data_IF_452543027380
#
_entry.id   IF_452543027380
#
_cell.length_a   1.000
_cell.length_b   1.000
_cell.length_c   1.000
_cell.angle_alpha   90.00
_cell.angle_beta   90.00
_cell.angle_gamma   90.00
#
_symmetry.space_group_name_H-M   'P 1'
#
loop_
_entity.id
_entity.type
_entity.pdbx_description
1 polymer ?
#
# COMPACT_ATOMS: atom_id res chain seq x y z
N UNK A 1 15.54 -13.56 -19.34
CA UNK A 1 14.25 -14.01 -19.53
C UNK A 1 13.67 -11.80 -19.39
N UNK A 2 13.57 -12.01 -17.84
CA UNK A 2 12.69 -10.65 -17.51
C UNK A 2 13.39 -9.36 -18.24
N UNK A 3 14.53 -9.48 -17.87
CA UNK A 3 15.80 -8.10 -18.78
C UNK A 3 15.77 -8.22 -20.36
N UNK A 4 15.26 -9.48 -21.14
CA UNK A 4 15.17 -9.60 -22.41
C UNK A 4 14.10 -9.10 -22.71
N UNK A 5 12.68 -9.51 -21.71
CA UNK A 5 11.77 -8.64 -21.87
C UNK A 5 11.35 -7.47 -21.80
N UNK A 6 12.34 -6.86 -21.38
CA UNK A 6 12.33 -5.17 -21.51
C UNK A 6 11.79 -5.08 -20.36
N UNK A 7 11.72 -5.51 -19.22
CA UNK A 7 11.38 -5.30 -17.23
C UNK A 7 12.64 -4.31 -17.42
N UNK A 8 12.46 -2.88 -16.33
CA UNK A 8 13.33 -1.79 -15.90
C UNK A 8 13.46 -2.20 -14.53
N UNK A 9 12.29 -2.54 -13.61
CA UNK A 9 12.23 -2.55 -12.63
C UNK A 9 11.60 -3.77 -11.65
N UNK A 10 11.96 -4.66 -10.63
CA UNK A 10 11.30 -5.68 -10.07
C UNK A 10 11.31 -4.92 -7.77
N UNK A 11 9.98 -4.83 -7.92
CA UNK A 11 9.69 -4.94 -6.70
C UNK A 11 9.54 -6.17 -6.05
N UNK A 12 10.87 -6.45 -5.04
CA UNK A 12 11.52 -7.48 -4.10
C UNK A 12 11.52 -7.44 -2.75
N UNK A 13 11.41 -8.44 -2.01
CA UNK A 13 11.33 -8.50 -0.75
C UNK A 13 12.55 -9.74 -0.08
N UNK A 14 12.74 -10.77 -1.46
CA UNK A 14 13.59 -11.87 -1.33
C UNK A 14 15.46 -11.29 -1.60
N UNK A 15 15.73 -11.73 -0.62
CA UNK A 15 17.17 -11.18 -1.06
C UNK A 15 18.07 -11.38 -1.92
N UNK A 16 17.93 -12.88 -1.98
CA UNK A 16 18.56 -13.53 -3.68
C UNK A 16 17.46 -12.87 -5.12
N UNK A 17 16.51 -12.50 -4.93
CA UNK A 17 15.95 -12.04 -5.68
C UNK A 17 16.44 -10.47 -5.77
N UNK A 18 16.73 -9.72 -4.85
CA UNK A 18 17.90 -8.47 -4.89
C UNK A 18 19.05 -8.53 -5.44
N UNK A 19 19.95 -9.57 -5.53
CA UNK A 19 21.13 -9.81 -5.30
C UNK A 19 20.81 -9.91 -6.77
N UNK A 20 20.34 -11.19 -7.31
CA UNK A 20 20.17 -11.45 -8.84
C UNK A 20 19.53 -10.40 -9.87
N UNK A 21 18.99 -9.49 -9.22
CA UNK A 21 18.11 -8.53 -10.32
C UNK A 21 19.67 -7.86 -10.50
N UNK A 22 19.89 -7.06 -9.57
CA UNK A 22 21.30 -6.06 -9.33
C UNK A 22 22.42 -6.61 -10.49
N UNK A 23 22.95 -7.96 -10.12
CA UNK A 23 23.56 -8.79 -10.83
C UNK A 23 23.59 -8.44 -12.36
N UNK A 24 21.96 -8.84 -12.70
CA UNK A 24 22.08 -8.33 -14.15
C UNK A 24 21.39 -7.15 -14.69
N UNK A 25 21.51 -6.02 -13.67
CA UNK A 25 21.24 -4.57 -14.20
C UNK A 25 20.09 -4.77 -14.33
N UNK A 26 19.08 -5.13 -13.73
CA UNK A 26 17.31 -4.78 -13.22
C UNK A 26 17.25 -3.77 -11.76
N UNK A 27 16.90 -2.70 -12.39
CA UNK A 27 16.53 -1.73 -10.93
C UNK A 27 15.37 -2.81 -10.14
N UNK A 28 16.07 -2.11 -8.75
CA UNK A 28 15.47 -3.09 -7.44
C UNK A 28 14.29 -2.02 -6.56
N UNK A 29 13.10 -1.85 -6.44
CA UNK A 29 12.40 -1.20 -5.70
C UNK A 29 12.15 -2.54 -4.33
N UNK A 30 12.31 -2.04 -3.43
CA UNK A 30 12.00 -2.67 -1.94
C UNK A 30 11.14 -2.53 -1.85
N UNK A 31 10.42 -4.05 -1.23
CA UNK A 31 8.78 -4.42 -1.11
C UNK A 31 8.42 -3.96 0.35
N UNK A 32 7.37 -3.46 0.42
CA UNK A 32 7.07 -2.78 1.62
C UNK A 32 6.73 -4.35 2.78
N UNK A 33 6.84 -5.76 1.69
CA UNK A 33 7.32 -6.90 3.38
C UNK A 33 8.74 -6.71 3.42
N UNK A 34 9.41 -5.85 3.28
CA UNK A 34 10.39 -5.65 4.45
C UNK A 34 9.93 -4.77 5.36
N UNK A 35 9.18 -4.28 5.37
CA UNK A 35 8.55 -3.72 6.45
C UNK A 35 9.54 -2.69 7.17
N UNK A 36 10.15 -2.11 6.18
CA UNK A 36 11.13 -0.46 6.44
C UNK A 36 10.25 0.85 6.95
N UNK A 37 10.51 0.96 8.48
CA UNK A 37 10.17 2.33 9.11
C UNK A 37 10.91 3.20 10.17
N UNK A 38 12.17 3.24 9.44
CA UNK A 38 12.83 3.99 10.46
C UNK A 38 14.19 4.34 9.04
N UNK A 39 15.18 5.17 9.35
CA UNK A 39 16.22 5.59 8.52
C UNK A 39 16.99 5.17 8.59
N UNK A 40 17.48 4.24 9.54
CA UNK A 40 18.52 3.00 9.80
C UNK A 40 18.70 2.14 8.62
N UNK A 41 17.29 1.42 8.54
CA UNK A 41 17.15 0.64 7.71
C UNK A 41 16.65 0.83 6.36
N UNK A 42 16.76 2.33 6.06
CA UNK A 42 17.01 2.79 4.57
C UNK A 42 17.98 2.91 4.34
N UNK A 43 18.85 3.30 5.19
CA UNK A 43 20.60 3.31 4.84
C UNK A 43 20.92 1.81 4.48
N UNK A 44 20.34 0.63 4.79
CA UNK A 44 20.67 -0.49 4.79
C UNK A 44 20.20 -1.09 3.15
N UNK A 45 19.45 -0.93 3.32
CA UNK A 45 18.62 -1.11 1.68
C UNK A 45 19.03 -0.04 0.70
N UNK A 46 19.21 1.12 0.72
CA UNK A 46 19.78 1.97 -0.27
C UNK A 46 21.00 1.10 -0.46
N UNK A 47 21.79 0.22 -0.03
CA UNK A 47 22.75 -0.37 -0.78
C UNK A 47 22.57 -1.47 -1.97
N UNK A 48 20.98 -1.07 -1.92
CA UNK A 48 20.84 -2.25 -3.30
C UNK A 48 19.77 -1.94 -4.00
N UNK A 49 19.38 -0.84 -3.30
CA UNK A 49 17.98 0.02 -4.19
C UNK A 49 17.76 1.29 -3.87
N UNK A 50 17.45 2.20 -5.24
CA UNK A 50 17.27 3.55 -5.29
C UNK A 50 15.60 3.63 -4.66
N UNK A 51 14.67 2.84 -4.92
CA UNK A 51 13.59 2.88 -4.33
C UNK A 51 13.06 1.98 -3.39
N UNK A 52 12.69 2.95 -1.91
CA UNK A 52 12.12 1.81 -1.01
C UNK A 52 10.74 2.55 -0.80
N UNK A 53 10.13 1.21 -0.79
CA UNK A 53 8.35 1.27 -0.16
C UNK A 53 8.44 1.39 1.28
N UNK A 54 7.69 2.15 2.12
CA UNK A 54 7.79 2.14 3.79
C UNK A 54 7.02 1.29 3.95
N UNK A 55 6.79 1.35 5.02
CA UNK A 55 5.91 0.04 6.04
C UNK A 55 4.30 1.15 5.82
N UNK A 56 3.29 0.25 6.00
CA UNK A 56 1.96 1.05 5.73
C UNK A 56 1.80 1.57 6.76
N UNK A 57 1.93 1.52 8.15
CA UNK A 57 1.77 1.57 9.72
C UNK A 57 2.28 3.40 9.97
N UNK A 58 3.02 3.69 8.98
CA UNK A 58 3.70 4.54 9.72
C UNK A 58 2.81 5.82 9.58
N UNK A 59 2.73 7.06 10.07
CA UNK A 59 1.98 8.02 10.06
C UNK A 59 2.84 8.76 9.02
N UNK A 60 2.29 9.76 8.48
CA UNK A 60 2.98 10.78 7.27
C UNK A 60 3.78 12.15 8.22
N UNK A 61 3.90 12.06 9.61
CA UNK A 61 4.57 12.81 10.58
C UNK A 61 6.15 11.69 10.12
N UNK A 62 6.13 10.81 10.50
CA UNK A 62 7.48 9.88 10.71
C UNK A 62 7.82 9.34 9.13
N UNK A 63 7.20 9.71 7.96
CA UNK A 63 7.48 9.15 6.88
C UNK A 63 8.21 11.20 6.70
N UNK A 64 7.74 11.85 6.61
CA UNK A 64 8.60 13.37 6.32
C UNK A 64 10.16 13.06 7.67
N UNK A 65 10.15 12.60 8.09
CA UNK A 65 11.08 12.96 9.26
C UNK A 65 12.18 11.75 8.63
N UNK A 66 11.70 10.58 7.95
CA UNK A 66 12.63 9.86 7.13
C UNK A 66 13.07 10.55 5.78
N UNK A 67 12.70 10.93 4.91
CA UNK A 67 12.70 11.93 3.85
C UNK A 67 13.54 12.87 4.27
N UNK A 68 13.32 14.02 5.23
CA UNK A 68 14.29 14.62 5.69
C UNK A 68 15.24 14.00 5.70
N UNK A 69 15.53 13.14 6.55
CA UNK A 69 16.90 12.52 7.49
C UNK A 69 17.57 11.70 6.24
N UNK A 70 16.56 11.42 5.28
CA UNK A 70 17.79 10.97 3.81
C UNK A 70 18.15 12.33 2.88
N UNK A 71 17.90 13.23 2.83
CA UNK A 71 18.34 14.59 2.31
C UNK A 71 19.70 15.03 3.33
N UNK A 72 19.66 15.45 4.40
CA UNK A 72 20.45 15.72 5.61
C UNK A 72 21.25 14.76 5.40
N UNK A 73 21.38 13.16 6.08
CA UNK A 73 22.51 12.51 5.68
C UNK A 73 22.80 11.94 4.43
N UNK A 74 22.39 12.19 3.18
CA UNK A 74 22.86 12.51 2.25
C UNK A 74 22.88 10.78 1.54
N UNK A 75 21.66 10.50 2.00
CA UNK A 75 21.75 8.66 1.91
C UNK A 75 21.55 8.22 0.21
N UNK A 76 22.02 7.62 -0.17
CA UNK A 76 22.17 7.56 -1.66
C UNK A 76 21.84 6.24 -2.33
N UNK A 77 21.25 5.77 -3.06
CA UNK A 77 20.96 3.95 -3.73
C UNK A 77 22.25 3.89 -4.41
N UNK A 78 22.31 2.96 -5.59
CA UNK A 78 23.52 2.29 -6.46
C UNK A 78 23.10 3.62 -7.71
N UNK A 79 22.62 4.11 -8.11
CA UNK A 79 22.38 5.11 -9.12
C UNK A 79 23.58 6.24 -8.28
N UNK A 80 23.78 6.34 -7.47
CA UNK A 80 24.30 7.98 -7.15
C UNK A 80 23.19 8.62 -6.32
N UNK A 81 22.45 8.64 -7.19
CA UNK A 81 20.80 9.62 -6.45
C UNK A 81 20.56 9.53 -5.22
N UNK A 82 19.88 10.42 -4.37
CA UNK A 82 19.13 10.39 -2.92
C UNK A 82 18.23 9.43 -3.50
N UNK A 83 17.69 8.57 -2.09
CA UNK A 83 17.32 7.37 -1.84
C UNK A 83 15.54 8.01 -2.20
N UNK A 84 15.07 7.50 -3.32
CA UNK A 84 13.15 7.80 -3.17
C UNK A 84 12.53 7.01 -2.34
N UNK A 85 11.65 7.32 -1.56
CA UNK A 85 10.41 6.81 -0.86
C UNK A 85 9.11 7.02 -1.42
N UNK A 86 8.27 5.44 -1.41
CA UNK A 86 7.53 5.21 -2.28
C UNK A 86 6.57 4.93 -0.74
N UNK A 87 5.09 5.11 -0.78
CA UNK A 87 3.86 5.02 -0.12
C UNK A 87 2.77 4.92 -0.91
N UNK A 88 2.18 3.31 -0.22
CA UNK A 88 0.97 3.55 -0.68
C UNK A 88 -0.01 4.84 -0.66
N UNK A 89 -0.95 5.24 -1.96
CA UNK A 89 -1.49 5.88 -1.88
C UNK A 89 -3.09 5.93 -1.87
N UNK A 90 -3.45 4.14 -2.98
CA UNK A 90 -5.02 4.00 -2.66
C UNK A 90 -4.76 2.68 -2.85
N UNK A 91 -6.20 2.45 -2.61
CA UNK A 91 -6.08 0.23 -2.54
C UNK A 91 -6.54 -0.20 -1.50
N UNK A 92 -6.70 -1.36 -1.29
CA UNK A 92 -6.44 -2.26 -0.48
C UNK A 92 -5.99 -2.35 0.46
N UNK A 93 -6.09 -2.34 1.78
CA UNK A 93 -5.27 -2.24 2.93
C UNK A 93 -5.63 -3.39 3.31
N UNK A 94 -4.02 -3.85 3.72
CA UNK A 94 -3.90 -5.91 3.70
C UNK A 94 -4.13 -5.65 5.81
N UNK A 95 -4.88 -6.17 6.46
CA UNK A 95 -5.60 -6.75 7.69
C UNK A 95 -3.74 -6.70 8.79
N UNK A 96 -2.74 -7.64 7.73
CA UNK A 96 -1.65 -8.02 8.67
C UNK A 96 -0.75 -7.30 8.19
N UNK A 97 0.38 -7.08 9.06
CA UNK A 97 1.91 -6.46 8.55
C UNK A 97 2.22 -6.89 7.28
N UNK A 98 2.74 -6.52 6.17
CA UNK A 98 3.28 -7.02 5.02
C UNK A 98 3.82 -8.10 4.78
N UNK A 99 3.37 -9.40 3.99
CA UNK A 99 4.20 -10.49 3.76
C UNK A 99 4.00 -11.58 5.54
N UNK A 100 3.43 -11.02 6.10
CA UNK A 100 3.49 -11.67 7.91
C UNK A 100 2.01 -12.04 7.94
N UNK A 101 1.17 -12.46 6.68
CA UNK A 101 -0.59 -13.18 6.87
C UNK A 101 -0.08 -15.35 7.24
N UNK A 102 -0.64 -16.16 7.48
CA UNK A 102 -0.73 -16.73 7.78
C UNK A 102 -2.00 -17.34 7.61
N UNK A 103 -3.38 -16.66 7.38
CA UNK A 103 -4.95 -17.14 6.93
C UNK A 103 -4.21 -18.25 6.09
N UNK A 104 -4.21 -17.78 4.78
CA UNK A 104 -4.92 -18.39 3.34
C UNK A 104 -3.40 -19.58 3.36
N UNK A 105 -2.51 -19.57 4.20
CA UNK A 105 -1.48 -20.65 4.12
C UNK A 105 -2.17 -21.97 5.11
N UNK A 106 -2.44 -21.36 6.07
CA UNK A 106 -3.46 -22.75 7.21
C UNK A 106 -4.43 -23.28 6.74
N UNK A 107 -5.62 -22.38 6.19
CA UNK A 107 -6.63 -22.49 5.53
C UNK A 107 -6.56 -23.24 4.35
N UNK A 108 -5.46 -23.02 3.30
CA UNK A 108 -5.91 -23.83 2.18
C UNK A 108 -4.49 -23.82 1.18
N UNK A 109 -3.36 -24.18 2.19
CA UNK A 109 -2.04 -24.60 1.56
C UNK A 109 -1.44 -23.40 0.71
N UNK A 110 -1.94 -22.19 0.94
CA UNK A 110 -1.79 -21.09 -0.26
C UNK A 110 -1.58 -20.01 0.80
N UNK A 111 0.14 -19.97 -0.55
CA UNK A 111 1.30 -18.53 0.58
C UNK A 111 1.08 -17.34 -0.06
N UNK A 112 0.18 -16.39 1.11
CA UNK A 112 -0.12 -14.95 0.47
C UNK A 112 1.31 -14.31 0.24
N UNK A 113 2.39 -14.37 1.20
CA UNK A 113 3.48 -13.87 0.51
C UNK A 113 4.12 -14.25 -0.99
N UNK A 114 3.74 -15.40 -1.44
CA UNK A 114 4.06 -15.79 -2.91
C UNK A 114 2.77 -15.34 -3.72
N UNK A 115 2.03 -14.38 -3.48
CA UNK A 115 1.30 -13.75 -4.49
C UNK A 115 0.05 -14.64 -4.31
N UNK A 116 -0.56 -15.56 -3.49
CA UNK A 116 -1.37 -16.69 -3.81
C UNK A 116 -2.87 -16.06 -2.42
N UNK A 117 -2.45 -15.12 -1.88
CA UNK A 117 -4.00 -14.55 -1.16
C UNK A 117 -5.18 -15.26 -1.41
N UNK A 118 -5.98 -15.51 -0.71
CA UNK A 118 -7.13 -16.16 -0.84
C UNK A 118 -8.15 -15.18 -0.01
N UNK A 119 -7.86 -13.99 1.00
CA UNK A 119 -8.51 -12.77 1.39
C UNK A 119 -9.55 -13.95 2.12
N UNK A 120 -8.75 -14.70 3.38
CA UNK A 120 -9.95 -15.01 4.46
C UNK A 120 -10.21 -13.60 5.13
N UNK A 121 -9.28 -12.76 5.29
CA UNK A 121 -9.51 -11.48 6.27
C UNK A 121 -10.96 -10.80 5.37
N UNK A 122 -11.34 -10.93 4.53
CA UNK A 122 -12.78 -10.38 3.56
C UNK A 122 -13.88 -11.35 4.18
N UNK A 123 -14.26 -12.30 4.39
CA UNK A 123 -15.09 -12.86 4.87
C UNK A 123 -15.59 -12.09 5.68
N UNK A 124 -17.19 -12.77 6.02
CA UNK A 124 -17.99 -12.56 7.29
C UNK A 124 -17.80 -13.35 8.32
N UNK A 125 -17.54 -12.91 9.55
CA UNK A 125 -17.04 -14.00 10.93
C UNK A 125 -18.42 -14.06 12.24
N UNK A 126 -18.15 -15.27 12.43
CA UNK A 126 -19.38 -15.29 13.75
C UNK A 126 -18.03 -15.46 14.66
N UNK A 127 -18.21 -14.37 15.92
CA UNK A 127 -17.12 -15.03 17.21
C UNK A 127 -17.90 -15.58 18.55
N UNK A 128 -17.82 -16.55 18.74
CA UNK A 128 -18.51 -17.25 19.82
C UNK A 128 -17.87 -17.81 21.45
N UNK A 129 -17.68 -17.56 21.97
CA UNK A 129 -17.07 -17.32 23.23
C UNK A 129 -17.17 -18.98 23.66
N UNK A 130 -16.03 -19.46 24.08
CA UNK A 130 -16.11 -21.20 23.64
C UNK A 130 -16.27 -21.93 25.15
N UNK A 131 -15.59 -21.10 26.27
CA UNK A 131 -16.45 -21.28 27.83
C UNK A 131 -17.76 -21.50 27.84
N UNK A 132 -18.25 -19.91 27.23
CA UNK A 132 -20.01 -19.51 27.61
C UNK A 132 -20.85 -20.36 26.47
N UNK A 133 -19.95 -20.40 25.59
CA UNK A 133 -21.05 -20.73 24.38
C UNK A 133 -21.87 -19.43 23.80
N UNK A 134 -21.77 -18.59 24.28
CA UNK A 134 -22.49 -17.16 24.26
C UNK A 134 -21.75 -16.42 22.46
N UNK A 135 -22.46 -16.60 21.77
CA UNK A 135 -22.10 -15.61 20.56
C UNK A 135 -21.71 -14.11 20.67
N UNK A 136 -20.48 -13.70 20.64
CA UNK A 136 -20.39 -12.62 21.16
C UNK A 136 -20.98 -11.41 19.57
N UNK A 137 -21.68 -10.84 19.94
CA UNK A 137 -22.17 -9.36 19.30
C UNK A 137 -20.73 -8.76 19.16
N UNK A 138 -20.77 -8.56 17.85
CA UNK A 138 -19.98 -7.75 16.92
C UNK A 138 -20.38 -6.61 15.85
N UNK A 139 -20.16 -5.27 15.95
CA UNK A 139 -20.81 -4.46 15.12
C UNK A 139 -20.78 -4.56 13.63
N UNK A 140 -19.77 -5.05 13.28
CA UNK A 140 -19.26 -5.28 12.01
C UNK A 140 -19.09 -7.46 11.78
N UNK A 141 -19.48 -7.50 10.85
CA UNK A 141 -19.71 -9.07 10.63
C UNK A 141 -17.89 -8.98 9.76
N UNK A 142 -17.31 -7.97 9.50
CA UNK A 142 -16.35 -7.93 8.88
C UNK A 142 -14.92 -7.59 9.14
N UNK A 143 -14.96 -8.69 11.03
CA UNK A 143 -13.76 -8.19 11.26
C UNK A 143 -12.33 -7.95 10.91
N UNK A 144 -12.03 -8.51 10.22
CA UNK A 144 -10.44 -8.24 9.56
C UNK A 144 -10.42 -7.71 8.59
N UNK A 145 -11.52 -6.78 7.76
CA UNK A 145 -11.91 -6.37 6.86
C UNK A 145 -11.88 -4.97 6.55
N UNK A 146 -10.36 -4.48 6.36
CA UNK A 146 -10.15 -3.03 6.73
C UNK A 146 -10.50 -2.23 5.18
N UNK A 147 -11.32 -1.11 5.48
CA UNK A 147 -11.59 -0.16 4.42
C UNK A 147 -10.45 -0.02 3.95
N UNK A 148 -10.76 0.37 2.16
CA UNK A 148 -9.91 0.86 1.49
C UNK A 148 -9.01 2.03 1.32
N UNK A 149 -7.40 2.00 1.68
CA UNK A 149 -6.99 3.09 1.60
C UNK A 149 -6.97 4.32 0.62
N UNK A 150 -7.31 5.65 0.78
CA UNK A 150 -7.36 7.14 0.10
C UNK A 150 -6.91 7.93 0.52
N UNK A 151 -5.70 8.61 0.04
CA UNK A 151 -5.00 9.42 0.44
C UNK A 151 -5.61 10.84 -0.24
N UNK A 152 -6.65 10.75 -1.17
CA UNK A 152 -7.13 11.80 -1.90
C UNK A 152 -7.46 13.36 -1.56
N UNK A 153 -7.65 13.28 -0.15
CA UNK A 153 -8.05 14.41 0.42
C UNK A 153 -7.47 15.24 1.32
N UNK A 154 -6.02 14.67 1.44
CA UNK A 154 -4.80 14.50 1.90
C UNK A 154 -3.77 14.63 1.25
N UNK A 155 -3.88 14.58 0.30
CA UNK A 155 -2.96 14.15 -0.87
C UNK A 155 -1.56 15.49 -0.98
N UNK A 156 -2.23 16.88 -0.46
CA UNK A 156 -0.80 17.97 -0.40
C UNK A 156 0.30 17.27 0.83
N UNK A 157 -0.80 16.70 1.75
CA UNK A 157 0.39 16.68 3.16
C UNK A 157 1.16 14.98 2.91
N UNK A 158 0.45 14.18 1.68
CA UNK A 158 1.12 13.40 0.84
C UNK A 158 2.35 13.81 0.05
N UNK A 159 2.19 14.85 -0.31
CA UNK A 159 3.21 15.69 -1.20
C UNK A 159 4.54 16.01 -0.60
N UNK A 160 3.91 17.03 0.49
CA UNK A 160 4.53 17.71 1.28
C UNK A 160 5.45 16.99 2.19
N UNK A 161 5.37 15.64 2.42
CA UNK A 161 6.07 14.64 3.17
C UNK A 161 7.24 14.16 2.28
N UNK A 162 7.77 14.66 1.25
CA UNK A 162 8.57 14.66 0.28
C UNK A 162 8.86 13.15 -0.04
N UNK A 163 7.50 12.79 -0.23
CA UNK A 163 7.70 11.47 -1.20
C UNK A 163 7.67 11.39 -2.54
N UNK A 164 8.83 10.16 -3.50
CA UNK A 164 8.82 10.99 -4.79
C UNK A 164 8.13 9.69 -5.71
N UNK A 165 7.73 8.56 -4.68
CA UNK A 165 6.54 7.64 -5.93
C UNK A 165 5.09 7.13 -4.65
N UNK A 166 4.07 7.61 -5.30
CA UNK A 166 2.63 7.15 -4.94
C UNK A 166 2.19 5.60 -5.59
N UNK A 167 2.43 4.98 -4.55
CA UNK A 167 1.44 3.93 -5.29
C UNK A 167 0.42 3.29 -4.91
N UNK A 168 0.02 2.68 -6.30
CA UNK A 168 -1.98 2.21 -5.90
C UNK A 168 -1.91 0.96 -6.30
N UNK A 169 -2.49 0.43 -5.41
CA UNK A 169 -3.11 -1.31 -5.21
C UNK A 169 -4.22 -1.37 -6.36
N UNK A 170 -3.57 -2.15 -7.25
CA UNK A 170 -4.66 -2.61 -8.84
C UNK A 170 -5.16 -3.95 -8.85
N UNK A 171 -3.75 -4.67 -8.26
CA UNK A 171 -4.04 -6.00 -8.00
C UNK A 171 -4.99 -7.08 -8.48
N UNK A 172 -5.48 -7.48 -9.69
CA UNK A 172 -6.80 -8.14 -9.02
C UNK A 172 -7.68 -7.37 -8.87
N UNK A 173 -7.89 -5.88 -9.50
CA UNK A 173 -9.12 -5.15 -9.64
C UNK A 173 -9.69 -4.75 -11.39
N UNK A 174 -10.45 -4.78 -11.57
CA UNK A 174 -10.65 -4.24 -12.94
C UNK A 174 -10.07 -3.23 -13.43
N UNK A 175 -10.04 -3.18 -14.93
CA UNK A 175 -9.47 -2.48 -16.01
C UNK A 175 -9.75 -0.83 -15.96
N UNK A 176 -11.16 -0.94 -15.17
CA UNK A 176 -12.01 0.76 -15.22
C UNK A 176 -11.78 1.00 -13.58
N UNK A 177 -11.25 0.41 -12.94
CA UNK A 177 -11.11 0.32 -11.23
C UNK A 177 -9.33 1.37 -11.49
N UNK A 178 -8.57 0.83 -12.24
CA UNK A 178 -7.24 1.08 -12.95
C UNK A 178 -7.19 2.29 -12.98
N UNK A 179 -7.96 2.43 -14.08
CA UNK A 179 -7.93 3.46 -15.20
C UNK A 179 -8.78 5.02 -14.12
N UNK A 180 -9.62 4.92 -13.66
CA UNK A 180 -10.14 5.96 -13.08
C UNK A 180 -9.31 6.33 -11.88
N UNK A 181 -8.95 5.44 -11.38
CA UNK A 181 -8.09 5.50 -9.80
C UNK A 181 -6.65 6.67 -10.73
N UNK A 182 -6.03 6.15 -11.36
CA UNK A 182 -5.05 6.66 -11.99
C UNK A 182 -4.86 8.04 -12.39
N UNK A 183 -5.92 7.98 -12.87
CA UNK A 183 -6.30 9.17 -13.99
C UNK A 183 -6.76 10.52 -12.85
N UNK A 184 -7.47 10.15 -11.40
CA UNK A 184 -7.85 10.55 -10.63
C UNK A 184 -6.99 11.36 -9.77
N UNK A 185 -5.71 10.20 -9.05
CA UNK A 185 -4.79 10.84 -8.94
C UNK A 185 -3.58 11.47 -9.76
N UNK A 186 -3.60 11.27 -10.73
CA UNK A 186 -3.20 12.06 -11.73
C UNK A 186 -3.24 13.88 -11.53
N UNK A 187 -4.38 13.92 -12.18
CA UNK A 187 -4.84 15.00 -12.09
C UNK A 187 -5.42 16.17 -10.35
N UNK A 188 -5.27 14.76 -9.91
CA UNK A 188 -4.81 15.49 -8.30
C UNK A 188 -3.49 16.19 -7.98
N UNK A 189 -2.49 15.65 -8.33
CA UNK A 189 -1.09 15.53 -8.43
C UNK A 189 -0.63 17.09 -9.26
N UNK A 190 -1.47 17.01 -10.19
CA UNK A 190 -1.03 18.19 -11.62
C UNK A 190 -1.54 19.17 -10.94
N UNK A 191 -2.84 19.29 -9.95
CA UNK A 191 -3.38 20.67 -9.59
C UNK A 191 -2.80 21.24 -8.20
N UNK A 192 -2.31 20.24 -7.08
CA UNK A 192 -1.46 20.05 -6.98
C UNK A 192 -0.14 21.28 -7.05
N UNK A 193 1.11 20.92 -7.98
CA UNK A 193 1.66 21.50 -8.67
C UNK A 193 1.54 23.14 -9.31
N UNK A 194 -0.02 23.11 -10.20
CA UNK A 194 -0.35 24.33 -10.64
C UNK A 194 -1.18 25.25 -9.37
N UNK A 195 -1.19 25.09 -7.94
CA UNK A 195 -1.66 25.85 -7.18
C UNK A 195 -3.48 25.32 -7.31
N UNK A 196 -3.79 24.93 -8.14
CA UNK A 196 -5.36 24.67 -8.12
C UNK A 196 -5.99 23.50 -7.30
N UNK A 197 -5.50 22.80 -6.22
CA UNK A 197 -6.12 21.60 -5.69
C UNK A 197 -7.02 22.51 -4.45
N UNK A 198 -8.11 22.04 -4.80
CA UNK A 198 -9.41 23.05 -3.74
C UNK A 198 -10.40 22.06 -3.52
N UNK A 199 -11.11 22.44 -2.46
CA UNK A 199 -11.75 21.59 -1.95
C UNK A 199 -13.28 20.84 -2.87
N UNK A 200 -13.42 21.89 -4.20
CA UNK A 200 -14.48 21.60 -5.06
C UNK A 200 -13.45 20.40 -5.64
N UNK A 201 -12.46 20.70 -6.31
CA UNK A 201 -11.86 19.49 -6.74
C UNK A 201 -12.15 18.29 -6.46
N UNK A 202 -11.41 18.36 -4.75
CA UNK A 202 -11.42 17.18 -3.98
C UNK A 202 -13.00 16.22 -4.04
N UNK A 203 -13.82 17.01 -4.11
CA UNK A 203 -14.91 16.92 -3.61
C UNK A 203 -15.45 15.84 -5.23
N UNK A 204 -14.96 16.17 -6.05
CA UNK A 204 -15.12 16.00 -7.41
C UNK A 204 -14.63 14.32 -7.65
N UNK A 205 -13.75 14.28 -7.32
CA UNK A 205 -12.54 13.30 -7.54
C UNK A 205 -12.73 12.07 -6.78
N UNK A 206 -13.82 12.37 -5.45
CA UNK A 206 -13.92 11.60 -4.61
C UNK A 206 -15.36 11.03 -5.07
N UNK A 207 -16.53 11.79 -5.75
CA UNK A 207 -17.29 11.22 -6.29
C UNK A 207 -16.71 9.96 -7.30
N UNK A 208 -15.72 10.38 -8.38
CA UNK A 208 -15.09 9.26 -9.17
C UNK A 208 -14.50 8.39 -8.73
N UNK A 209 -14.10 8.37 -7.73
CA UNK A 209 -13.39 6.91 -6.73
C UNK A 209 -14.74 6.03 -6.38
N UNK A 210 -15.65 6.35 -6.34
CA UNK A 210 -16.80 6.03 -5.59
C UNK A 210 -17.64 5.36 -6.37
N UNK A 211 -17.38 5.67 -7.73
CA UNK A 211 -18.08 5.21 -8.73
C UNK A 211 -17.44 3.29 -9.44
N UNK A 212 -16.05 3.59 -8.77
CA UNK A 212 -15.58 1.91 -8.81
C UNK A 212 -15.67 1.68 -7.76
N UNK A 213 -15.24 -0.37 -7.87
CA UNK A 213 -14.81 -1.12 -6.23
C UNK A 213 -14.19 -0.40 -5.68
N UNK A 214 -15.11 0.11 -4.59
CA UNK A 214 -14.37 0.04 -3.18
C UNK A 214 -14.71 -0.79 -2.12
N UNK A 215 -14.25 -0.68 -0.43
CA UNK A 215 -14.52 -1.13 0.96
C UNK A 215 -14.99 -0.33 1.58
N UNK A 216 -15.28 0.74 1.01
CA UNK A 216 -15.67 2.82 1.79
C UNK A 216 -13.52 3.02 1.67
N UNK A 217 -14.13 4.32 2.27
CA UNK A 217 -12.34 4.76 1.94
C UNK A 217 -12.00 5.50 3.54
N UNK A 218 -10.55 5.25 3.74
CA UNK A 218 -9.88 5.53 5.39
C UNK A 218 -8.66 5.80 4.94
N UNK A 219 -8.10 6.96 5.62
CA UNK A 219 -6.79 7.50 5.30
C UNK A 219 -5.79 6.70 5.88
N UNK A 220 -6.35 5.29 6.20
CA UNK A 220 -5.11 4.68 7.17
C UNK A 220 -4.45 4.89 7.84
N UNK A 221 -3.05 4.63 8.38
CA UNK A 221 -2.34 5.61 9.69
C UNK A 221 -1.84 6.83 9.53
N UNK A 222 -1.72 7.11 7.95
CA UNK A 222 -1.38 8.75 8.01
C UNK A 222 -1.17 9.77 9.01
N UNK A 223 -2.67 9.59 9.31
CA UNK A 223 -3.49 11.38 9.37
C UNK A 223 -3.31 10.30 11.47
N UNK A 224 -2.73 9.61 11.47
CA UNK A 224 -2.27 8.92 13.14
C UNK A 224 -3.31 8.57 13.91
N UNK A 225 -4.25 8.02 12.81
CA UNK A 225 -6.00 7.20 14.01
C UNK A 225 -4.28 5.97 14.98
N UNK A 226 -5.34 5.72 16.10
CA UNK A 226 -5.49 4.66 16.82
C UNK A 226 -5.61 3.63 16.15
N UNK A 227 -6.89 3.52 16.02
CA UNK A 227 -8.13 2.24 15.25
C UNK A 227 -8.14 2.45 13.90
N UNK A 228 -8.03 1.41 13.68
CA UNK A 228 -8.46 0.93 11.93
C UNK A 228 -9.77 1.15 12.30
N UNK A 229 -10.42 1.26 10.88
CA UNK A 229 -12.29 1.55 9.83
C UNK A 229 -12.40 0.03 9.36
N UNK A 230 -13.25 -0.42 9.41
CA UNK A 230 -13.56 -1.61 9.11
C UNK A 230 -14.60 -1.50 7.87
N UNK A 231 -14.60 -2.47 7.30
CA UNK A 231 -15.25 -2.49 5.47
C UNK A 231 -16.85 -2.68 5.92
N UNK A 232 -17.88 -1.79 5.41
CA UNK A 232 -19.21 -1.96 5.63
C UNK A 232 -19.72 -2.94 4.64
N UNK A 233 -18.78 -2.91 3.59
CA UNK A 233 -19.04 -3.75 2.40
C UNK A 233 -18.75 -5.17 1.79
N UNK A 234 -19.74 -6.31 1.56
CA UNK A 234 -19.08 -7.33 1.41
C UNK A 234 -18.17 -7.49 0.33
N UNK A 235 -17.60 -8.44 0.48
CA UNK A 235 -16.79 -8.94 -0.68
C UNK A 235 -15.29 -9.61 -0.60
N UNK A 236 -14.55 -10.27 -0.79
CA UNK A 236 -13.17 -10.17 -1.48
C UNK A 236 -13.23 -10.17 -3.09
N UNK A 237 -11.98 -9.43 -3.69
CA UNK A 237 -12.24 -9.39 -5.04
C UNK A 237 -12.38 -10.68 -6.27
N UNK A 238 -12.30 -12.05 -5.10
CA UNK A 238 -12.46 -13.32 -5.63
C UNK A 238 -13.51 -13.56 -6.37
N UNK A 239 -14.42 -12.92 -6.68
CA UNK A 239 -16.07 -12.96 -6.63
C UNK A 239 -16.03 -12.41 -8.40
N UNK A 240 -14.81 -11.46 -8.60
CA UNK A 240 -15.08 -10.73 -9.35
C UNK A 240 -14.01 -11.50 -10.89
N UNK A 241 -13.67 -12.31 -10.51
CA UNK A 241 -12.50 -13.24 -11.83
C UNK A 241 -13.73 -14.02 -12.22
N UNK A 242 -15.02 -13.65 -12.82
CA UNK A 242 -15.22 -14.52 -13.26
C UNK A 242 -15.25 -13.77 -15.24
#
# INVERSE_FOLDING_TARGET
>A
KAKEAGITAVIASDQAVIMTARTIGIEVHISTQLNVTNIETVKFYAMFADTIVLSRELSLRQVKKITEDIEKEQVKGPSGNLVEIEIFGHGALCMAVSGKCYLSLHSHNSSANRGACKQNCRKKYTVIDQESGFEIEVDNEYLMSPKDLCTLDFLDQVIDSGIKVLKIEGRGRAADYVATVIKTYREAIDSYYEGTFTKEKINTWMEALATVYNRGFWSGYYLGQKLGEWSDNPGSNATQKK
#
